data_IF_313594422668
#
_entry.id   IF_313594422668
#
_cell.length_a   1.000
_cell.length_b   1.000
_cell.length_c   1.000
_cell.angle_alpha   90.00
_cell.angle_beta   90.00
_cell.angle_gamma   90.00
#
_symmetry.space_group_name_H-M   'P 1'
#
loop_
_entity.id
_entity.type
_entity.pdbx_description
1 polymer ?
#
# COMPACT_ATOMS: atom_id res chain seq x y z
N UNK A 1 -7.60 9.37 -5.68
CA UNK A 1 -6.21 10.43 -6.13
C UNK A 1 -6.47 11.62 -5.18
N UNK A 2 -5.52 12.25 -4.62
CA UNK A 2 -5.10 13.32 -4.06
C UNK A 2 -4.50 13.95 -5.02
N UNK A 3 -4.63 15.95 -5.11
CA UNK A 3 -3.69 16.38 -5.75
C UNK A 3 -3.22 17.28 -4.28
N UNK A 4 -1.76 16.96 -4.53
CA UNK A 4 -0.69 17.45 -3.49
C UNK A 4 -1.26 19.84 -3.32
N UNK A 5 -1.37 20.08 -2.70
CA UNK A 5 -1.41 21.74 -2.24
C UNK A 5 -0.63 22.75 -2.69
N UNK A 6 0.96 21.85 -2.57
CA UNK A 6 1.94 22.46 -2.70
C UNK A 6 2.38 22.87 -4.47
N UNK A 7 2.23 21.57 -5.23
CA UNK A 7 2.76 21.92 -6.91
C UNK A 7 1.46 21.36 -7.51
N UNK A 8 0.67 21.47 -7.51
CA UNK A 8 -0.95 20.76 -7.75
C UNK A 8 -0.44 19.13 -9.06
N UNK A 9 0.54 18.37 -7.77
CA UNK A 9 0.90 17.23 -8.39
C UNK A 9 0.02 16.07 -8.10
N UNK A 10 -0.51 14.85 -9.13
CA UNK A 10 -1.27 13.79 -8.77
C UNK A 10 -0.74 13.27 -7.72
N UNK A 11 -1.63 12.67 -6.74
CA UNK A 11 -0.76 11.65 -5.41
C UNK A 11 -1.86 10.63 -5.35
N UNK A 12 -0.65 9.29 -5.34
CA UNK A 12 -1.71 7.60 -4.60
C UNK A 12 -2.25 7.49 -2.99
N UNK A 13 -3.17 7.64 -2.53
CA UNK A 13 -3.71 7.21 -1.60
C UNK A 13 -3.95 6.07 -1.54
N UNK A 14 -3.19 5.15 -0.56
CA UNK A 14 -3.53 4.14 0.63
C UNK A 14 -4.42 4.37 1.45
N UNK A 15 -5.28 3.48 2.16
CA UNK A 15 -5.82 3.24 2.98
C UNK A 15 -6.10 2.03 3.43
N UNK A 16 -6.55 1.94 4.81
CA UNK A 16 -6.81 0.74 5.28
C UNK A 16 -7.28 0.76 6.96
N UNK A 17 -8.36 -0.09 7.35
CA UNK A 17 -8.75 0.61 8.74
C UNK A 17 -8.41 -0.67 9.78
N UNK A 18 -7.31 -1.85 8.98
CA UNK A 18 -6.57 -2.48 9.91
C UNK A 18 -5.85 -1.89 10.84
N UNK A 19 -5.48 -2.77 11.76
CA UNK A 19 -4.93 -2.83 13.17
C UNK A 19 -3.49 -1.36 13.73
N UNK A 20 -2.81 -0.99 12.61
CA UNK A 20 -2.30 0.21 12.42
C UNK A 20 -0.96 -0.11 12.61
N UNK A 21 -0.05 0.79 13.17
CA UNK A 21 1.87 0.68 13.50
C UNK A 21 1.63 1.31 14.70
N UNK A 22 2.25 0.78 15.72
CA UNK A 22 2.86 1.09 16.87
C UNK A 22 4.46 2.16 16.34
N UNK A 23 4.44 2.95 17.17
CA UNK A 23 5.91 3.31 16.82
C UNK A 23 7.37 2.54 16.47
N UNK A 24 7.17 1.69 17.24
CA UNK A 24 8.17 0.93 16.71
C UNK A 24 8.23 -0.19 15.70
N UNK A 25 6.98 -0.84 15.31
CA UNK A 25 6.23 -1.25 14.26
C UNK A 25 6.34 -0.10 12.80
N UNK A 26 6.21 1.09 13.46
CA UNK A 26 6.39 1.93 11.93
C UNK A 26 7.95 2.29 11.87
N UNK A 27 8.76 1.95 12.59
CA UNK A 27 10.17 2.33 11.90
C UNK A 27 10.36 0.86 11.78
N UNK A 28 10.46 -0.14 12.40
CA UNK A 28 10.62 -1.72 11.15
C UNK A 28 9.64 -1.62 9.90
N UNK A 29 8.94 -1.33 9.62
CA UNK A 29 8.11 -1.17 8.18
C UNK A 29 9.22 -0.07 7.23
N UNK A 30 9.59 1.02 7.96
CA UNK A 30 10.43 1.75 6.94
C UNK A 30 11.97 1.43 6.81
N UNK A 31 12.72 0.90 8.13
CA UNK A 31 13.86 -0.32 7.89
C UNK A 31 13.84 -1.56 7.02
N UNK A 32 14.69 -1.48 5.97
CA UNK A 32 15.15 -2.63 5.14
C UNK A 32 14.82 -4.07 5.81
N UNK A 33 14.62 -5.26 5.53
CA UNK A 33 14.87 -6.62 6.00
C UNK A 33 14.35 -6.80 7.29
N UNK A 34 13.05 -6.19 8.01
CA UNK A 34 12.59 -6.42 9.03
C UNK A 34 11.23 -7.28 8.59
N UNK A 35 10.96 -8.27 9.23
CA UNK A 35 9.23 -9.13 9.25
C UNK A 35 9.51 -10.16 10.43
N UNK A 36 8.38 -9.32 11.34
CA UNK A 36 7.97 -10.06 12.10
C UNK A 36 7.16 -11.36 11.95
N UNK A 37 6.78 -11.15 10.77
CA UNK A 37 5.79 -12.10 10.43
C UNK A 37 6.17 -13.42 9.48
N UNK A 38 7.37 -13.55 9.41
CA UNK A 38 7.71 -14.72 9.16
C UNK A 38 7.57 -16.36 9.99
N UNK A 39 6.99 -15.55 11.35
CA UNK A 39 6.42 -17.10 11.97
C UNK A 39 4.97 -17.43 11.98
N UNK A 40 4.17 -16.30 11.31
CA UNK A 40 2.44 -16.38 11.19
C UNK A 40 2.00 -17.27 10.48
N UNK A 41 1.64 -17.99 9.95
CA UNK A 41 0.94 -19.22 9.04
C UNK A 41 -0.28 -18.26 8.52
N UNK A 42 -0.20 -18.26 7.32
CA UNK A 42 -1.15 -17.46 6.11
C UNK A 42 -0.89 -16.05 6.20
N UNK A 43 0.40 -15.55 6.22
CA UNK A 43 0.32 -14.15 6.23
C UNK A 43 1.11 -14.04 4.71
N UNK A 44 0.59 -13.30 4.16
CA UNK A 44 1.46 -12.74 2.84
C UNK A 44 2.90 -12.16 3.33
N UNK A 45 2.87 -11.25 3.75
CA UNK A 45 4.13 -10.86 3.75
C UNK A 45 5.20 -11.19 4.49
N UNK A 46 6.47 -11.93 3.82
CA UNK A 46 7.44 -12.68 4.70
C UNK A 46 8.69 -12.02 4.86
N UNK A 47 9.23 -11.23 3.38
CA UNK A 47 10.31 -10.32 3.34
C UNK A 47 10.25 -8.96 3.98
N UNK A 48 10.07 -8.28 4.31
CA UNK A 48 9.92 -7.32 5.20
C UNK A 48 10.20 -6.22 3.94
N UNK A 49 10.35 -6.51 2.89
CA UNK A 49 10.82 -5.15 1.83
C UNK A 49 9.57 -4.62 1.19
N UNK A 50 8.55 -5.62 1.21
CA UNK A 50 7.34 -4.89 0.00
C UNK A 50 6.84 -3.64 -0.06
N UNK A 51 6.53 -3.26 1.05
CA UNK A 51 6.24 -1.49 0.97
C UNK A 51 7.28 -0.88 0.60
N UNK A 52 8.33 -1.06 1.04
CA UNK A 52 9.77 -0.10 0.36
C UNK A 52 9.62 -0.31 -1.06
N UNK A 53 9.83 -1.29 -1.24
CA UNK A 53 10.09 -1.78 -2.95
C UNK A 53 9.02 -1.22 -3.87
N UNK A 54 7.74 -1.34 -3.46
CA UNK A 54 6.12 -0.93 -4.05
C UNK A 54 6.45 0.62 -3.92
N UNK A 55 6.20 1.39 -3.29
CA UNK A 55 6.38 3.01 -3.05
C UNK A 55 7.34 3.58 -3.73
N UNK A 56 8.80 2.93 -3.26
CA UNK A 56 9.54 3.58 -4.52
C UNK A 56 9.53 3.27 -5.81
N UNK A 57 8.82 1.91 -6.33
CA UNK A 57 8.26 2.27 -7.68
C UNK A 57 7.30 2.71 -8.43
N UNK A 58 6.40 3.28 -7.34
CA UNK A 58 5.09 4.09 -7.68
C UNK A 58 5.62 5.92 -7.72
N UNK A 59 6.26 6.25 -6.69
CA UNK A 59 6.75 7.56 -7.12
C UNK A 59 8.10 7.91 -6.05
N UNK A 60 8.73 8.57 -6.03
CA UNK A 60 10.03 9.12 -5.68
C UNK A 60 9.70 8.95 -4.32
N UNK A 61 8.38 9.50 -3.67
CA UNK A 61 8.62 9.73 -2.14
C UNK A 61 7.12 9.49 -1.46
N UNK A 62 6.95 8.92 -0.04
CA UNK A 62 6.17 8.12 0.33
C UNK A 62 5.93 9.03 2.23
N UNK A 63 4.83 9.39 2.45
CA UNK A 63 4.63 9.29 4.02
C UNK A 63 3.32 8.73 4.57
N UNK A 64 3.91 7.95 5.54
CA UNK A 64 2.67 7.31 6.20
C UNK A 64 2.15 7.59 7.42
N UNK A 65 0.93 7.57 7.06
CA UNK A 65 0.01 7.99 8.93
C UNK A 65 -0.20 6.57 9.81
N UNK A 66 0.16 6.46 10.96
CA UNK A 66 -0.93 4.95 11.05
C UNK A 66 -1.25 5.75 12.25
N UNK A 67 -1.88 5.07 12.70
CA UNK A 67 -2.71 4.90 14.19
C UNK A 67 -3.16 3.78 14.93
N UNK A 68 -2.57 3.48 16.01
CA UNK A 68 -2.54 2.26 16.51
C UNK A 68 -3.23 2.00 17.75
N UNK A 69 -4.38 1.31 18.16
CA UNK A 69 -4.73 0.99 19.55
C UNK A 69 -4.29 0.08 20.19
N UNK A 70 -3.23 0.66 21.33
CA UNK A 70 -2.40 -0.07 22.23
C UNK A 70 -3.26 -0.90 22.54
N UNK A 71 -2.31 -2.73 22.23
CA UNK A 71 -2.63 -3.62 22.86
C UNK A 71 -2.14 -3.61 24.34
N UNK A 72 -2.72 -4.32 25.45
CA UNK A 72 -2.26 -5.17 26.33
C UNK A 72 -1.70 -3.77 27.65
N UNK A 73 -2.74 -2.69 27.52
CA UNK A 73 -2.69 -1.25 28.52
C UNK A 73 -1.99 -0.76 27.81
N UNK A 74 -1.47 -0.65 26.34
CA UNK A 74 -0.57 0.52 26.14
C UNK A 74 -1.55 1.87 25.27
N UNK A 75 -1.16 3.18 25.51
CA UNK A 75 -1.81 4.09 25.08
C UNK A 75 -1.79 3.86 23.57
N UNK A 76 -2.80 4.84 22.88
CA UNK A 76 -3.10 4.99 21.63
C UNK A 76 -1.91 5.84 21.01
N UNK A 77 -1.46 5.06 19.71
CA UNK A 77 -0.30 6.17 19.23
C UNK A 77 -0.54 6.54 17.90
N UNK A 78 -0.48 7.24 17.05
CA UNK A 78 0.30 7.42 16.16
C UNK A 78 1.14 8.21 15.70
N UNK A 79 1.25 8.17 13.86
CA UNK A 79 3.13 7.99 13.95
C UNK A 79 2.62 8.70 12.18
N UNK A 80 3.96 9.58 12.36
CA UNK A 80 3.90 9.85 10.80
C UNK A 80 5.50 9.74 10.42
N UNK A 81 5.65 8.77 9.21
CA UNK A 81 7.20 8.64 8.70
C UNK A 81 7.10 8.81 7.58
N UNK A 82 8.06 9.78 6.79
CA UNK A 82 8.61 9.87 5.82
C UNK A 82 9.57 8.96 4.82
N UNK A 83 9.49 8.36 4.15
CA UNK A 83 10.73 8.02 2.92
C UNK A 83 10.77 8.52 1.83
N UNK A 84 11.60 9.17 1.70
CA UNK A 84 11.73 10.79 0.55
C UNK A 84 12.89 10.40 -0.37
N UNK A 85 13.07 9.94 -1.43
CA UNK A 85 14.56 9.89 -1.95
C UNK A 85 14.42 11.48 -2.45
N UNK A 86 13.44 12.11 -2.79
CA UNK A 86 13.89 13.64 -3.08
C UNK A 86 14.38 14.80 -2.10
N UNK A 87 14.65 14.33 -0.78
CA UNK A 87 15.35 14.64 0.39
C UNK A 87 16.57 14.19 0.69
N UNK A 88 16.87 13.01 0.15
CA UNK A 88 18.06 12.14 0.19
C UNK A 88 18.71 12.38 -0.48
N UNK A 89 18.29 12.97 -1.60
CA UNK A 89 18.94 13.67 -2.92
C UNK A 89 19.82 14.50 -2.88
N UNK A 90 18.30 15.36 -2.70
CA UNK A 90 18.69 17.25 -2.33
C UNK A 90 19.43 17.49 -1.37
N UNK A 91 19.51 16.81 -0.19
CA UNK A 91 20.60 17.04 1.03
C UNK A 91 21.97 15.84 1.07
N UNK A 92 22.37 15.45 -0.48
CA UNK A 92 23.48 15.09 -0.39
C UNK A 92 24.15 13.27 0.59
N UNK A 93 22.29 13.05 0.81
CA UNK A 93 22.87 11.85 2.02
C UNK A 93 23.31 11.38 1.48
N UNK A 94 24.48 10.36 2.45
CA UNK A 94 25.34 8.95 1.96
C UNK A 94 24.27 7.72 2.39
N UNK A 95 23.81 8.20 3.59
CA UNK A 95 23.21 6.83 4.30
C UNK A 95 21.63 7.50 4.27
N UNK A 96 20.69 6.08 4.58
CA UNK A 96 19.25 6.35 4.60
C UNK A 96 18.41 6.96 5.69
N UNK A 97 17.95 8.22 5.89
CA UNK A 97 17.37 8.73 6.93
C UNK A 97 15.77 8.97 6.57
N UNK A 98 15.31 8.48 8.18
CA UNK A 98 13.79 8.33 7.79
C UNK A 98 13.19 9.13 8.86
N UNK A 99 12.72 10.80 8.79
CA UNK A 99 12.42 11.03 9.64
C UNK A 99 10.77 10.47 9.77
N UNK A 100 10.46 10.76 11.75
CA UNK A 100 9.56 9.89 12.30
C UNK A 100 9.33 10.84 13.21
N UNK A 101 7.68 11.05 13.22
CA UNK A 101 7.27 11.73 14.22
C UNK A 101 6.25 10.25 15.06
N UNK A 102 6.43 10.59 16.53
CA UNK A 102 5.25 9.62 17.26
C UNK A 102 4.54 10.92 18.12
N UNK A 103 3.06 10.13 18.35
CA UNK A 103 2.14 10.79 18.90
C UNK A 103 1.80 9.53 20.45
N UNK A 104 1.37 10.35 21.18
CA UNK A 104 0.90 9.15 22.40
C UNK A 104 -0.09 9.80 23.24
N UNK A 105 -1.37 9.07 23.16
CA UNK A 105 -2.92 9.71 23.52
C UNK A 105 -2.46 9.37 25.09
N UNK A 106 -2.41 10.57 25.73
CA UNK A 106 -2.70 10.22 27.31
C UNK A 106 -3.40 11.08 27.75
N UNK A 107 -4.72 10.78 28.33
CA UNK A 107 -5.92 10.45 28.96
C UNK A 107 -6.60 11.06 28.05
N UNK A 108 -6.66 12.48 27.79
CA UNK A 108 -7.59 13.16 26.32
C UNK A 108 -6.59 14.28 25.67
N UNK A 109 -5.37 14.28 25.49
CA UNK A 109 -4.21 15.04 24.78
C UNK A 109 -3.10 14.46 24.28
N UNK A 110 -2.79 14.72 22.85
CA UNK A 110 -2.01 14.18 22.45
C UNK A 110 -0.88 14.50 22.76
N UNK A 111 0.67 13.63 23.39
CA UNK A 111 1.77 14.33 23.64
C UNK A 111 2.83 13.92 22.43
N UNK A 112 3.55 15.00 22.55
CA UNK A 112 5.02 14.10 21.51
C UNK A 112 5.92 12.83 22.42
N UNK A 113 6.20 11.84 21.39
CA UNK A 113 7.09 11.10 22.26
C UNK A 113 8.36 11.83 21.36
N UNK A 114 9.42 11.89 22.76
CA UNK A 114 10.47 12.51 23.01
C UNK A 114 11.24 10.67 23.09
N UNK A 115 11.78 10.52 21.89
CA UNK A 115 13.02 9.58 21.86
C UNK A 115 14.45 9.84 22.31
N UNK A 116 14.89 10.49 21.79
CA UNK A 116 16.42 10.86 22.02
C UNK A 116 16.19 12.55 22.72
N UNK A 117 16.15 13.62 21.39
CA UNK A 117 15.99 15.01 22.10
C UNK A 117 14.77 15.18 21.49
N UNK A 118 14.72 16.71 22.34
CA UNK A 118 13.79 17.77 21.46
C UNK A 118 13.65 18.18 20.24
N UNK A 119 15.46 19.22 20.12
CA UNK A 119 16.03 19.30 18.77
C UNK A 119 16.04 17.81 17.83
N UNK A 120 15.59 16.71 17.88
CA UNK A 120 15.93 15.61 16.61
C UNK A 120 14.42 15.26 16.57
N UNK A 121 13.40 16.21 17.16
CA UNK A 121 12.10 16.48 17.27
C UNK A 121 11.68 17.42 16.42
N UNK A 122 12.25 18.65 16.59
CA UNK A 122 12.12 19.59 15.78
C UNK A 122 12.84 19.33 14.01
N UNK A 123 14.00 18.83 14.43
CA UNK A 123 14.18 18.64 13.05
C UNK A 123 13.76 17.76 12.30
N UNK A 124 13.31 16.42 12.45
CA UNK A 124 12.26 15.87 11.95
C UNK A 124 10.78 16.13 12.04
N UNK A 125 10.44 17.12 12.52
CA UNK A 125 9.48 17.56 11.95
C UNK A 125 9.66 19.06 10.76
N UNK A 126 10.63 19.34 10.71
CA UNK A 126 11.15 20.48 9.87
C UNK A 126 11.40 19.69 7.96
N UNK A 127 11.54 18.82 8.57
CA UNK A 127 12.17 17.84 7.28
C UNK A 127 10.98 17.61 6.87
N UNK A 128 10.18 16.64 7.58
CA UNK A 128 8.59 16.59 7.34
C UNK A 128 8.12 17.31 6.42
N UNK A 129 7.58 18.46 7.08
CA UNK A 129 7.08 19.64 6.35
C UNK A 129 7.54 20.59 5.70
N UNK A 130 9.11 20.19 5.56
CA UNK A 130 9.86 20.68 4.04
C UNK A 130 9.36 19.95 2.73
N UNK A 131 9.42 18.49 3.00
CA UNK A 131 9.86 17.81 1.96
C UNK A 131 8.40 16.78 1.35
N UNK A 132 7.61 16.84 2.89
CA UNK A 132 6.04 16.17 2.12
C UNK A 132 5.20 17.58 1.48
N UNK A 133 3.75 16.95 1.29
CA UNK A 133 2.90 17.44 0.91
C UNK A 133 2.21 18.72 1.57
N UNK A 134 2.51 18.52 2.80
CA UNK A 134 2.00 18.96 4.31
C UNK A 134 2.86 20.40 4.67
N UNK A 135 2.57 21.24 4.91
CA UNK A 135 2.96 22.43 5.34
C UNK A 135 3.39 22.89 6.57
N UNK A 136 2.54 21.94 8.15
CA UNK A 136 2.13 22.27 8.75
C UNK A 136 2.43 21.12 9.97
N UNK A 137 2.09 21.16 11.52
CA UNK A 137 1.44 19.86 11.95
C UNK A 137 0.42 19.97 12.29
N UNK A 138 -0.51 21.22 11.96
CA UNK A 138 -1.77 20.93 12.02
C UNK A 138 -2.61 20.40 10.71
N UNK A 139 -1.87 20.37 9.59
CA UNK A 139 -2.04 19.70 8.25
C UNK A 139 -1.71 18.21 8.41
N UNK A 140 -0.69 17.60 8.80
CA UNK A 140 -0.14 16.31 9.10
C UNK A 140 -1.33 15.67 10.40
N UNK A 141 -1.57 16.81 11.23
CA UNK A 141 -2.88 16.05 12.35
C UNK A 141 -4.05 16.05 11.78
N UNK A 142 -4.47 16.59 10.70
CA UNK A 142 -5.63 17.05 10.11
C UNK A 142 -5.77 15.68 9.67
N UNK A 143 -4.53 14.78 9.03
CA UNK A 143 -4.88 13.56 8.08
C UNK A 143 -5.03 12.13 9.36
N UNK A 144 -4.66 12.44 10.53
CA UNK A 144 -5.51 11.40 11.27
C UNK A 144 -6.67 11.99 11.96
N UNK A 145 -7.40 12.88 11.50
CA UNK A 145 -8.72 12.80 11.83
C UNK A 145 -9.28 11.97 10.71
N UNK A 146 -8.78 11.63 9.11
CA UNK A 146 -9.96 10.82 8.60
C UNK A 146 -9.55 9.37 8.56
N UNK A 147 -8.68 8.94 9.70
CA UNK A 147 -7.86 7.44 9.95
C UNK A 147 -9.43 7.69 11.38
N UNK A 148 -9.81 6.65 11.78
CA UNK A 148 -10.77 6.13 13.07
C UNK A 148 -10.27 5.90 14.01
N UNK A 149 -10.19 4.48 14.86
CA UNK A 149 -9.39 4.61 16.00
C UNK A 149 -8.12 3.28 15.60
N UNK A 150 -8.32 2.76 14.60
CA UNK A 150 -7.06 2.58 14.09
C UNK A 150 -6.94 2.30 12.15
N UNK A 151 -5.62 2.23 12.08
CA UNK A 151 -5.56 2.30 10.82
C UNK A 151 -4.25 3.14 9.68
N UNK A 152 -4.13 2.82 8.34
CA UNK A 152 -2.80 3.11 8.32
C UNK A 152 -3.21 3.88 6.60
N UNK A 153 -3.24 4.98 6.58
CA UNK A 153 -3.56 5.91 5.07
C UNK A 153 -1.61 5.94 4.65
N UNK A 154 -1.62 5.65 3.64
CA UNK A 154 0.02 5.68 2.72
C UNK A 154 -0.42 6.38 1.94
N UNK A 155 0.35 7.51 1.52
CA UNK A 155 0.49 8.53 0.10
C UNK A 155 1.68 8.83 -0.42
N UNK A 156 1.38 8.41 -1.56
CA UNK A 156 2.61 8.44 -2.60
C UNK A 156 2.93 9.74 -3.65
N UNK A 157 3.93 10.35 -3.43
CA UNK A 157 3.56 11.79 -4.65
C UNK A 157 4.99 11.51 -5.50
N UNK A 158 5.11 12.33 -6.20
CA UNK A 158 6.28 12.78 -7.15
C UNK A 158 6.36 11.38 -7.86
N UNK A 159 4.93 10.95 -8.94
CA UNK A 159 5.13 9.93 -9.09
C UNK A 159 6.02 9.28 -10.53
N UNK A 160 6.11 8.50 -10.67
CA UNK A 160 7.28 8.46 -11.84
C UNK A 160 6.49 8.81 -13.49
N UNK A 161 7.14 9.51 -14.07
CA UNK A 161 6.80 9.91 -15.57
C UNK A 161 7.34 9.08 -16.51
N UNK A 162 7.17 8.88 -17.88
CA UNK A 162 8.05 8.18 -19.12
C UNK A 162 8.53 9.17 -19.85
N UNK A 163 9.55 8.90 -20.73
CA UNK A 163 10.47 9.55 -21.28
C UNK A 163 9.56 10.47 -22.34
N UNK A 164 8.13 10.56 -22.00
CA UNK A 164 6.90 11.72 -22.77
C UNK A 164 7.16 12.32 -21.33
N UNK A 165 7.29 12.75 -20.47
CA UNK A 165 6.94 13.37 -19.17
C UNK A 165 5.53 13.26 -18.83
N UNK A 166 5.01 11.79 -19.35
CA UNK A 166 3.61 11.98 -18.91
C UNK A 166 3.77 10.47 -17.61
N UNK A 167 2.88 10.50 -16.62
CA UNK A 167 2.56 9.41 -15.87
C UNK A 167 2.37 8.13 -16.19
N UNK A 168 3.04 7.40 -15.88
CA UNK A 168 2.83 6.18 -16.28
C UNK A 168 1.62 5.12 -16.35
N UNK A 169 0.80 5.73 -15.15
CA UNK A 169 -0.51 5.17 -14.46
C UNK A 169 -1.33 6.16 -14.86
N UNK A 170 -2.31 5.99 -15.85
CA UNK A 170 -3.78 6.52 -16.08
C UNK A 170 -4.66 6.56 -15.72
N UNK A 171 -5.57 8.33 -15.01
CA UNK A 171 -6.81 8.15 -14.06
C UNK A 171 -7.46 8.92 -14.76
N UNK A 172 -7.58 9.31 -15.99
CA UNK A 172 -8.12 9.70 -16.90
C UNK A 172 -9.12 9.01 -17.77
N UNK A 173 -8.42 7.70 -18.26
CA UNK A 173 -9.54 7.05 -19.54
C UNK A 173 -10.79 6.33 -18.97
N UNK A 174 -10.49 5.96 -17.05
CA UNK A 174 -12.03 5.49 -16.66
C UNK A 174 -11.73 5.97 -15.15
N UNK A 175 -12.78 6.64 -15.02
CA UNK A 175 -12.99 7.75 -13.39
C UNK A 175 -13.35 6.72 -12.06
N UNK A 176 -13.15 5.10 -12.74
CA UNK A 176 -13.03 4.67 -11.07
C UNK A 176 -12.64 3.29 -11.70
N UNK A 177 -11.48 3.31 -12.29
CA UNK A 177 -9.77 2.70 -12.62
C UNK A 177 -8.84 3.51 -12.66
N UNK A 178 -7.81 2.53 -12.01
CA UNK A 178 -6.34 3.11 -12.31
C UNK A 178 -5.94 2.22 -13.58
N UNK A 179 -5.40 2.70 -14.99
CA UNK A 179 -4.90 1.59 -15.73
C UNK A 179 -3.35 2.23 -15.79
N UNK A 180 -2.43 1.72 -16.94
CA UNK A 180 -1.19 1.63 -16.81
C UNK A 180 -0.96 2.18 -18.30
N UNK A 181 -0.49 3.08 -19.29
CA UNK A 181 0.31 3.40 -20.33
C UNK A 181 1.31 2.94 -20.58
N UNK A 182 1.18 2.96 -22.40
CA UNK A 182 1.90 1.92 -22.57
C UNK A 182 1.74 0.87 -22.91
N UNK A 183 3.11 -0.37 -23.58
CA UNK A 183 3.17 -1.41 -24.04
C UNK A 183 2.10 -2.42 -23.55
N UNK A 184 1.63 -2.38 -22.32
CA UNK A 184 0.41 -3.05 -21.58
C UNK A 184 -0.56 -3.30 -21.43
N UNK A 185 -0.57 -1.74 -22.64
CA UNK A 185 -2.01 -1.70 -23.08
C UNK A 185 -2.17 -2.06 -24.67
N UNK A 186 -2.79 -3.59 -24.26
CA UNK A 186 -3.27 -3.97 -25.47
C UNK A 186 -4.97 -3.67 -25.80
N UNK A 187 -4.83 -3.26 -27.43
CA UNK A 187 -6.25 -2.35 -27.51
C UNK A 187 -7.25 -3.70 -27.92
N UNK A 188 -6.15 -4.49 -28.71
CA UNK A 188 -6.96 -5.99 -29.02
C UNK A 188 -7.82 -6.67 -28.04
N UNK A 189 -7.31 -6.74 -26.52
CA UNK A 189 -7.82 -7.50 -25.51
C UNK A 189 -8.96 -6.31 -24.98
N UNK A 190 -8.83 -5.63 -24.94
CA UNK A 190 -9.86 -4.09 -24.31
C UNK A 190 -10.68 -3.97 -25.47
N UNK A 191 -10.93 -4.56 -26.91
CA UNK A 191 -11.70 -4.58 -27.81
C UNK A 191 -12.62 -6.17 -27.55
N UNK A 192 -11.50 -7.05 -27.43
CA UNK A 192 -12.37 -8.53 -26.85
C UNK A 192 -12.73 -8.76 -25.71
N UNK A 193 -12.32 -7.70 -24.68
CA UNK A 193 -13.28 -7.71 -23.47
C UNK A 193 -14.40 -7.26 -23.54
N UNK A 194 -15.20 -6.07 -24.17
CA UNK A 194 -16.05 -5.83 -24.77
C UNK A 194 -16.90 -6.65 -25.14
N UNK A 195 -16.65 -7.49 -26.04
CA UNK A 195 -17.01 -8.71 -26.60
C UNK A 195 -17.15 -10.00 -26.10
N UNK A 196 -16.49 -10.20 -25.32
CA UNK A 196 -16.76 -11.02 -24.17
C UNK A 196 -16.63 -11.14 -22.57
N UNK A 197 -17.32 -10.26 -21.72
CA UNK A 197 -17.54 -9.62 -20.82
C UNK A 197 -17.02 -10.63 -19.55
N UNK A 198 -17.20 -12.57 -20.05
CA UNK A 198 -17.13 -13.33 -19.06
C UNK A 198 -15.34 -13.48 -18.89
N UNK A 199 -14.59 -13.45 -19.84
CA UNK A 199 -12.93 -12.94 -20.13
C UNK A 199 -12.82 -11.87 -19.56
N UNK A 200 -13.26 -10.59 -19.35
CA UNK A 200 -12.90 -9.52 -19.24
C UNK A 200 -11.44 -9.34 -18.19
N UNK A 201 -11.42 -10.06 -17.23
CA UNK A 201 -10.69 -10.08 -15.79
C UNK A 201 -9.35 -10.62 -16.87
N UNK A 202 -9.00 -11.80 -17.20
CA UNK A 202 -8.11 -12.61 -17.82
C UNK A 202 -7.65 -11.83 -18.87
N UNK A 203 -8.31 -10.66 -19.94
CA UNK A 203 -8.32 -9.92 -21.09
C UNK A 203 -7.34 -8.67 -20.54
N UNK A 204 -7.92 -8.04 -19.16
CA UNK A 204 -7.72 -6.82 -19.07
C UNK A 204 -7.03 -6.65 -17.73
N UNK A 205 -6.48 -7.42 -16.79
CA UNK A 205 -5.81 -7.47 -15.98
C UNK A 205 -4.27 -7.00 -15.92
N UNK A 206 -3.33 -6.76 -17.18
CA UNK A 206 -2.20 -6.51 -17.18
C UNK A 206 -2.55 -4.68 -17.35
N UNK A 207 -3.25 -4.17 -17.39
CA UNK A 207 -3.96 -2.79 -17.85
C UNK A 207 -4.98 -2.07 -16.98
N UNK A 208 -5.33 -3.20 -16.38
CA UNK A 208 -6.37 -2.09 -15.51
C UNK A 208 -6.82 -3.12 -13.91
N UNK A 209 -6.18 -1.75 -12.72
CA UNK A 209 -5.85 -2.39 -11.59
C UNK A 209 -7.14 -2.64 -11.01
N UNK A 210 -8.34 -2.24 -11.29
CA UNK A 210 -9.48 -2.98 -11.19
C UNK A 210 -9.98 -4.46 -11.32
N UNK A 211 -9.52 -4.72 -12.82
CA UNK A 211 -9.88 -6.15 -13.10
C UNK A 211 -8.25 -6.98 -12.47
N UNK A 212 -7.32 -6.38 -11.76
CA UNK A 212 -6.28 -7.07 -11.27
C UNK A 212 -6.55 -7.48 -10.07
N UNK A 213 -6.68 -6.52 -9.48
CA UNK A 213 -7.33 -6.41 -7.96
C UNK A 213 -8.79 -7.71 -7.69
N UNK A 214 -9.86 -7.57 -8.69
CA UNK A 214 -10.77 -8.58 -8.33
C UNK A 214 -10.17 -10.01 -8.42
N UNK A 215 -9.05 -10.57 -8.88
CA UNK A 215 -8.81 -11.77 -9.07
C UNK A 215 -7.41 -11.90 -8.05
N UNK A 216 -6.91 -10.91 -7.37
CA UNK A 216 -5.82 -10.96 -6.76
C UNK A 216 -5.66 -11.78 -5.43
N UNK A 217 -6.95 -12.00 -5.15
CA UNK A 217 -6.78 -13.00 -4.18
C UNK A 217 -7.69 -14.45 -4.82
N UNK A 218 -6.97 -15.48 -4.24
CA UNK A 218 -8.16 -16.67 -4.58
C UNK A 218 -9.39 -16.95 -3.77
N UNK A 219 -9.47 -16.39 -2.38
CA UNK A 219 -11.08 -15.57 -1.88
C UNK A 219 -10.51 -14.39 -0.94
N UNK A 220 -11.19 -14.06 -0.74
CA UNK A 220 -11.23 -12.84 0.04
C UNK A 220 -11.60 -13.41 1.93
N UNK A 221 -10.73 -12.70 2.71
CA UNK A 221 -11.30 -13.06 4.16
C UNK A 221 -12.63 -12.50 4.35
N UNK A 222 -13.02 -13.00 5.49
CA UNK A 222 -14.54 -12.65 5.92
C UNK A 222 -13.93 -10.76 6.43
N UNK A 223 -15.22 -9.69 5.62
CA UNK A 223 -15.40 -8.67 5.95
C UNK A 223 -14.06 -7.89 5.47
N UNK A 224 -13.26 -8.19 4.28
CA UNK A 224 -12.68 -7.38 3.63
C UNK A 224 -12.75 -7.07 2.33
N UNK A 225 -12.95 -5.73 1.92
CA UNK A 225 -13.35 -5.19 0.75
C UNK A 225 -12.08 -4.37 0.26
N UNK A 226 -12.40 -4.51 -0.93
CA UNK A 226 -11.77 -3.12 -1.76
C UNK A 226 -12.32 -2.14 -2.42
N UNK A 227 -11.91 -0.86 -1.85
CA UNK A 227 -12.87 0.06 -2.77
C UNK A 227 -11.37 0.73 -4.03
N UNK A 228 -11.28 0.72 -5.08
CA UNK A 228 -10.92 1.54 -6.32
C UNK A 228 -11.46 2.88 -6.59
N UNK A 229 -11.11 4.13 -6.58
CA UNK A 229 -11.31 5.05 -6.54
C UNK A 229 -13.35 5.63 -6.59
N UNK A 230 -13.47 5.13 -5.19
CA UNK A 230 -14.77 5.42 -4.16
C UNK A 230 -15.66 3.97 -5.10
N UNK A 231 -15.74 3.20 -5.99
CA UNK A 231 -16.26 2.30 -6.35
C UNK A 231 -15.36 0.59 -5.07
N UNK A 232 -16.45 0.35 -5.03
CA UNK A 232 -16.66 -1.20 -4.56
C UNK A 232 -15.60 -2.19 -5.86
N UNK A 233 -14.45 -3.09 -5.74
CA UNK A 233 -14.46 -4.07 -6.61
C UNK A 233 -14.97 -5.15 -5.85
N UNK A 234 -15.62 -5.74 -7.41
CA UNK A 234 -16.25 -7.01 -7.04
C UNK A 234 -15.02 -8.41 -7.31
N UNK A 235 -15.45 -9.15 -6.23
CA UNK A 235 -14.28 -10.23 -6.35
C UNK A 235 -14.55 -10.96 -7.50
N UNK A 236 -13.58 -11.75 -8.27
CA UNK A 236 -13.87 -12.69 -9.51
C UNK A 236 -13.02 -13.84 -8.78
N UNK A 237 -13.59 -14.98 -9.31
CA UNK A 237 -12.76 -16.31 -8.28
C UNK A 237 -12.79 -16.72 -10.47
N UNK A 238 -11.77 -16.97 -10.45
CA UNK A 238 -10.82 -17.25 -11.70
C UNK A 238 -11.52 -18.48 -12.32
N UNK A 239 -11.82 -19.27 -11.23
CA UNK A 239 -13.05 -20.68 -12.05
C UNK A 239 -13.95 -20.46 -12.52
N UNK A 240 -14.67 -19.68 -12.66
CA UNK A 240 -16.16 -19.23 -13.24
C UNK A 240 -15.40 -18.68 -14.31
N UNK A 241 -14.57 -18.07 -14.82
CA UNK A 241 -14.31 -18.20 -16.31
C UNK A 241 -13.78 -19.85 -17.46
N UNK A 242 -13.53 -20.52 -16.75
CA UNK A 242 -12.87 -22.08 -16.88
C UNK A 242 -14.06 -22.49 -17.86
N UNK A 243 -13.79 -23.03 -18.91
CA UNK A 243 -14.70 -24.20 -19.67
C UNK A 243 -14.46 -25.81 -19.47
N UNK A 244 -15.36 -26.49 -19.06
CA UNK A 244 -14.98 -27.97 -19.24
C UNK A 244 -14.28 -27.94 -17.54
N UNK A 245 -14.85 -27.89 -16.67
CA UNK A 245 -13.76 -27.40 -15.17
C UNK A 245 -13.61 -29.51 -14.84
N UNK A 246 -12.80 -29.73 -14.43
CA UNK A 246 -12.21 -30.64 -13.56
C UNK A 246 -11.57 -30.66 -12.87
N UNK A 247 -11.69 -31.28 -11.58
CA UNK A 247 -11.13 -31.39 -10.47
C UNK A 247 -10.20 -32.55 -10.34
N UNK A 248 -9.18 -31.99 -9.66
CA UNK A 248 -7.52 -32.88 -9.62
C UNK A 248 -7.08 -32.84 -8.34
N UNK A 249 -6.87 -34.22 -7.53
CA UNK A 249 -6.11 -33.87 -6.37
C UNK A 249 -4.23 -34.17 -7.05
N UNK A 250 -3.76 -33.52 -7.08
CA UNK A 250 -1.96 -33.12 -6.56
C UNK A 250 -1.65 -34.24 -5.30
N UNK A 251 -0.53 -35.05 -5.24
CA UNK A 251 -0.23 -35.36 -4.18
C UNK A 251 1.16 -35.51 -4.17
N UNK A 252 1.61 -34.16 -3.52
CA UNK A 252 3.24 -34.33 -3.74
C UNK A 252 3.87 -35.20 -2.83
N UNK A 253 5.26 -35.37 -3.29
CA UNK A 253 5.73 -36.67 -2.64
C UNK A 253 6.39 -36.01 -1.41
N UNK A 254 6.53 -36.75 -0.56
CA UNK A 254 6.67 -35.92 1.26
C UNK A 254 8.50 -35.72 1.52
N UNK A 255 8.79 -34.45 1.23
CA UNK A 255 10.47 -33.77 1.78
C UNK A 255 10.34 -34.77 3.29
N UNK A 256 11.43 -34.22 3.69
CA UNK A 256 12.28 -34.60 5.25
C UNK A 256 11.11 -33.70 6.46
N UNK A 257 10.00 -32.84 6.06
CA UNK A 257 9.65 -31.66 7.09
C UNK A 257 8.79 -32.01 7.15
N UNK A 258 7.81 -32.92 7.01
CA UNK A 258 6.22 -32.86 7.06
C UNK A 258 4.95 -33.66 6.40
N UNK A 259 4.38 -33.32 6.95
CA UNK A 259 3.09 -34.40 6.04
C UNK A 259 2.27 -33.26 4.97
N UNK A 260 2.26 -34.03 3.50
CA UNK A 260 1.88 -33.98 2.69
C UNK A 260 0.37 -33.38 2.28
N UNK A 261 -0.16 -32.38 2.53
CA UNK A 261 -1.48 -31.85 1.89
C UNK A 261 -1.73 -31.95 0.47
N UNK A 262 -2.64 -33.06 0.08
CA UNK A 262 -3.24 -32.91 -0.74
C UNK A 262 -3.62 -31.58 -1.47
N UNK A 263 -3.31 -31.42 -2.87
CA UNK A 263 -3.28 -30.01 -3.23
C UNK A 263 -4.57 -30.69 -3.96
N UNK A 264 -6.08 -29.98 -4.07
CA UNK A 264 -6.89 -29.87 -5.31
C UNK A 264 -6.78 -28.43 -6.48
N UNK A 265 -6.48 -29.31 -7.46
CA UNK A 265 -6.14 -28.39 -8.39
C UNK A 265 -7.38 -28.57 -9.56
N UNK A 266 -8.35 -27.40 -10.08
CA UNK A 266 -9.12 -27.12 -10.81
C UNK A 266 -8.35 -26.72 -12.52
N UNK A 267 -8.72 -27.42 -13.21
CA UNK A 267 -8.41 -27.78 -14.90
C UNK A 267 -9.38 -27.01 -15.54
N UNK A 268 -9.36 -26.10 -16.34
CA UNK A 268 -10.37 -25.84 -17.66
C UNK A 268 -10.31 -24.63 -18.35
#
# INVERSE_FOLDING_TARGET
>A
MLINRKDVSRMLLIEDNGGGMDPDKLRQCMSLGYSVKGKLANTIGQYGNGFKTSTMRLGADVIVFSRSCGKDSKSVTQSVGLLSYTFLRSTGKEDIVVPILDYERKEREWNKILRSSADDWGRNMDTIINWSPYSSEAELLEQFNLIENHGTRIIIYNLWEDDQGQLELDFGSDQHDIQIRGVNRDEKNIQMAKQYPNSRHFLTYRHSLRSYVSILYLRLPPNFRIILRGKDVEHHDVVNDMMMTEEVTYRPQSGADGLPKDINVIIG
#
